data_IF_051366301605
#
_entry.id   IF_051366301605
#
_cell.length_a   1.000
_cell.length_b   1.000
_cell.length_c   1.000
_cell.angle_alpha   90.00
_cell.angle_beta   90.00
_cell.angle_gamma   90.00
#
_symmetry.space_group_name_H-M   'P 1'
#
loop_
_entity.id
_entity.type
_entity.pdbx_description
1 polymer ?
#
# COMPACT_ATOMS: atom_id res chain seq x y z
N UNK A 1 -14.38 9.58 7.28
CA UNK A 1 -14.36 8.88 6.02
C UNK A 1 -13.31 8.18 6.30
N UNK A 2 -12.65 7.07 6.21
CA UNK A 2 -11.63 6.46 5.60
C UNK A 2 -10.78 6.58 4.87
N UNK A 3 -9.79 6.93 4.77
CA UNK A 3 -9.03 7.55 3.68
C UNK A 3 -8.17 6.10 2.60
N UNK A 4 -8.47 4.95 2.81
CA UNK A 4 -7.80 3.55 2.23
C UNK A 4 -9.11 3.18 1.67
N UNK A 5 -10.27 3.49 2.01
CA UNK A 5 -11.34 3.17 0.84
C UNK A 5 -10.66 3.71 -0.24
N UNK A 6 -10.89 5.12 -0.30
CA UNK A 6 -10.76 6.11 -1.36
C UNK A 6 -9.42 6.04 -2.32
N UNK A 7 -8.26 5.72 -1.51
CA UNK A 7 -6.73 4.67 -2.60
C UNK A 7 -7.17 3.77 -3.26
N UNK A 8 -8.11 2.90 -2.91
CA UNK A 8 -8.35 1.85 -3.36
C UNK A 8 -9.15 1.98 -4.60
N UNK A 9 -10.25 2.42 -4.43
CA UNK A 9 -10.95 3.52 -5.56
C UNK A 9 -10.33 3.59 -7.31
N UNK A 10 -9.25 5.01 -6.31
CA UNK A 10 -8.68 5.31 -7.15
C UNK A 10 -7.24 4.38 -7.69
N UNK A 11 -7.09 3.32 -7.40
CA UNK A 11 -6.65 2.45 -8.04
C UNK A 11 -7.36 1.43 -8.79
N UNK A 12 -8.21 1.28 -8.90
CA UNK A 12 -9.31 0.39 -9.65
C UNK A 12 -9.83 1.32 -10.65
N UNK A 13 -10.32 2.69 -10.33
CA UNK A 13 -10.73 3.38 -11.42
C UNK A 13 -9.50 3.86 -12.36
N UNK A 14 -8.51 4.15 -11.49
CA UNK A 14 -7.08 4.21 -12.62
C UNK A 14 -6.47 2.79 -14.03
N UNK A 15 -6.83 1.45 -13.28
CA UNK A 15 -6.31 0.63 -14.33
C UNK A 15 -7.14 0.10 -15.01
N UNK A 16 -8.72 0.68 -14.57
CA UNK A 16 -9.91 0.33 -15.42
C UNK A 16 -10.01 1.35 -17.05
N UNK A 17 -9.53 2.79 -16.28
CA UNK A 17 -9.66 3.83 -17.61
C UNK A 17 -7.87 4.24 -18.15
N UNK A 18 -7.13 3.28 -17.82
CA UNK A 18 -5.70 3.28 -18.69
C UNK A 18 -6.33 2.32 -19.98
N UNK A 19 -6.92 0.90 -19.79
CA UNK A 19 -7.17 0.31 -21.05
C UNK A 19 -7.65 0.45 -22.54
N UNK A 20 -8.60 1.73 -22.06
CA UNK A 20 -8.78 2.59 -23.41
C UNK A 20 -8.70 4.01 -23.67
N UNK A 21 -7.62 4.39 -22.87
CA UNK A 21 -7.07 5.88 -23.51
C UNK A 21 -5.33 6.07 -23.52
N UNK A 22 -4.58 4.63 -23.73
CA UNK A 22 -3.36 4.25 -23.82
C UNK A 22 -2.67 5.13 -25.36
N UNK A 23 -3.36 4.98 -25.87
CA UNK A 23 -3.03 4.95 -27.57
C UNK A 23 -2.32 7.39 -27.67
N UNK A 24 -3.23 7.76 -26.72
CA UNK A 24 -2.82 9.36 -26.38
C UNK A 24 -1.64 9.83 -25.46
N UNK A 25 -1.09 8.94 -24.83
CA UNK A 25 -0.49 9.33 -22.93
C UNK A 25 0.48 9.20 -22.90
N UNK A 26 1.72 9.00 -23.81
CA UNK A 26 2.73 8.88 -24.31
C UNK A 26 3.40 7.07 -23.60
N UNK A 27 3.33 6.02 -24.67
CA UNK A 27 3.90 5.11 -24.08
C UNK A 27 4.91 5.05 -23.61
N UNK A 28 5.37 3.96 -22.67
CA UNK A 28 6.79 3.99 -22.47
C UNK A 28 7.40 2.90 -23.21
N UNK A 29 8.81 2.92 -23.46
CA UNK A 29 9.90 1.98 -23.90
C UNK A 29 9.48 0.32 -23.67
N UNK A 30 8.90 -0.15 -23.10
CA UNK A 30 8.38 -1.25 -22.66
C UNK A 30 6.78 -1.58 -22.63
N UNK A 31 5.92 -0.69 -23.53
CA UNK A 31 4.57 -0.95 -23.35
C UNK A 31 4.55 -2.05 -25.25
N UNK A 32 3.38 -2.94 -24.77
CA UNK A 32 3.59 -4.08 -25.30
C UNK A 32 4.58 -5.65 -25.28
N UNK A 33 5.26 -5.23 -24.03
CA UNK A 33 5.79 -6.77 -23.52
C UNK A 33 4.75 -7.38 -23.07
N UNK A 34 4.44 -8.37 -23.66
CA UNK A 34 3.31 -9.70 -23.06
C UNK A 34 3.84 -9.95 -21.90
N UNK A 35 4.70 -10.59 -21.68
CA UNK A 35 5.57 -11.26 -20.27
C UNK A 35 5.55 -10.55 -19.17
N UNK A 36 5.91 -9.00 -19.59
CA UNK A 36 5.78 -8.08 -18.57
C UNK A 36 4.44 -7.51 -17.90
N UNK A 37 3.31 -7.67 -18.79
CA UNK A 37 2.10 -7.51 -18.71
C UNK A 37 1.20 -8.46 -17.54
N UNK A 38 1.48 -9.82 -18.59
CA UNK A 38 1.55 -10.62 -17.17
C UNK A 38 2.17 -11.12 -15.84
N UNK A 39 2.97 -10.89 -15.78
CA UNK A 39 3.85 -10.55 -14.93
C UNK A 39 3.14 -9.68 -13.66
N UNK A 40 2.75 -8.51 -14.49
CA UNK A 40 2.10 -7.51 -13.92
C UNK A 40 0.57 -7.86 -13.13
N UNK A 41 0.02 -8.46 -14.00
CA UNK A 41 -1.32 -8.96 -13.53
C UNK A 41 -1.39 -10.13 -12.80
N UNK A 42 -0.55 -10.91 -12.11
CA UNK A 42 0.30 -11.90 -11.08
C UNK A 42 0.35 -10.98 -9.95
N UNK A 43 1.49 -10.18 -9.94
CA UNK A 43 1.95 -9.69 -8.84
C UNK A 43 0.45 -8.80 -8.57
N UNK A 44 -0.48 -7.98 -9.15
CA UNK A 44 -1.33 -7.17 -8.69
C UNK A 44 -2.13 -8.06 -7.72
N UNK A 45 -2.43 -9.20 -8.42
CA UNK A 45 -3.90 -10.24 -8.32
C UNK A 45 -3.00 -10.69 -6.74
N UNK A 46 -1.26 -10.87 -6.37
CA UNK A 46 -1.00 -11.31 -5.24
C UNK A 46 -1.09 -9.85 -4.00
N UNK A 47 -0.54 -8.80 -4.44
CA UNK A 47 -0.93 -7.20 -3.83
C UNK A 47 -2.23 -7.47 -3.22
N UNK A 48 -3.12 -7.77 -3.89
CA UNK A 48 -4.50 -7.41 -3.37
C UNK A 48 -4.57 -8.02 -2.18
N UNK A 49 -4.49 -9.73 -2.71
CA UNK A 49 -4.59 -10.72 -1.72
C UNK A 49 -3.83 -10.17 -0.14
N UNK A 50 -2.51 -9.87 -0.67
CA UNK A 50 -1.43 -9.33 0.50
C UNK A 50 -2.60 -8.01 1.51
N UNK A 51 -3.01 -6.99 0.73
CA UNK A 51 -3.65 -6.11 1.14
C UNK A 51 -4.98 -6.24 1.85
N UNK A 52 -5.44 -7.24 1.63
CA UNK A 52 -6.76 -7.88 1.89
C UNK A 52 -6.54 -8.64 3.61
N UNK A 53 -5.60 -9.49 3.49
CA UNK A 53 -5.25 -10.26 4.89
C UNK A 53 -4.82 -9.28 5.85
N UNK A 54 -3.58 -8.26 5.58
CA UNK A 54 -3.46 -7.10 5.91
C UNK A 54 -4.59 -6.53 6.64
N UNK A 55 -5.58 -6.11 6.09
CA UNK A 55 -6.43 -5.68 6.31
C UNK A 55 -7.43 -6.48 7.68
N UNK A 56 -7.74 -7.94 7.13
CA UNK A 56 -8.64 -8.48 8.03
C UNK A 56 -7.41 -8.72 9.45
N UNK A 57 -6.17 -8.94 9.51
CA UNK A 57 -5.48 -8.86 10.22
C UNK A 57 -5.68 -7.64 11.48
N UNK A 58 -6.08 -6.46 10.95
CA UNK A 58 -5.79 -5.43 11.32
C UNK A 58 -7.10 -4.70 12.41
N UNK A 59 -8.23 -6.20 11.80
CA UNK A 59 -9.61 -6.29 12.58
C UNK A 59 -10.40 -5.00 12.80
N UNK A 60 -10.84 -4.69 14.16
CA UNK A 60 -11.56 -3.64 14.60
C UNK A 60 -10.29 -2.62 14.44
N UNK A 61 -9.34 -2.83 15.12
CA UNK A 61 -8.83 -1.63 14.74
C UNK A 61 -8.44 -0.82 13.90
N UNK A 62 -8.81 -1.57 12.59
CA UNK A 62 -8.80 -0.68 11.05
C UNK A 62 -10.06 0.22 11.01
N UNK A 63 -11.28 0.14 12.09
CA UNK A 63 -12.65 1.30 11.80
C UNK A 63 -12.35 2.35 12.78
N UNK A 64 -11.54 1.94 13.51
CA UNK A 64 -10.76 3.36 15.01
C UNK A 64 -10.86 4.07 14.60
N UNK A 65 -10.48 4.80 12.97
CA UNK A 65 -9.62 6.07 12.39
C UNK A 65 -10.46 7.06 13.02
N UNK A 66 -11.40 7.30 13.77
CA UNK A 66 -11.98 8.39 14.24
C UNK A 66 -12.14 8.44 15.30
N UNK A 67 -12.13 7.41 16.60
CA UNK A 67 -12.61 7.41 17.75
C UNK A 67 -11.41 7.79 18.36
N UNK A 68 -11.37 8.48 19.17
CA UNK A 68 -9.66 8.99 19.86
C UNK A 68 -10.21 8.31 21.39
N UNK A 69 -11.47 7.76 21.52
CA UNK A 69 -11.80 7.84 23.34
C UNK A 69 -11.51 5.77 23.58
N UNK A 70 -10.79 4.99 22.13
CA UNK A 70 -10.35 3.87 22.46
C UNK A 70 -8.96 3.68 22.19
N UNK A 71 -7.92 3.20 22.77
CA UNK A 71 -6.91 3.12 22.78
C UNK A 71 -7.40 1.06 21.71
N UNK A 72 -6.83 0.97 20.61
CA UNK A 72 -6.56 -0.14 20.15
C UNK A 72 -5.81 -1.00 20.19
N UNK A 73 -5.81 -2.33 20.56
CA UNK A 73 -4.67 -2.81 20.72
C UNK A 73 -3.31 -2.89 19.43
N UNK A 74 -2.35 -2.54 19.72
CA UNK A 74 -1.27 -2.32 18.92
C UNK A 74 -1.06 -4.12 18.24
N UNK A 75 -1.45 -3.82 16.86
CA UNK A 75 -1.67 -5.35 16.37
C UNK A 75 -0.24 -5.60 15.86
N UNK A 76 0.78 -6.70 16.32
CA UNK A 76 1.96 -7.04 16.05
C UNK A 76 2.36 -8.68 15.21
N UNK A 77 1.02 -8.83 14.84
CA UNK A 77 1.04 -10.31 14.32
C UNK A 77 0.83 -10.92 13.31
N UNK A 78 0.84 -11.89 12.56
CA UNK A 78 1.00 -12.14 11.17
C UNK A 78 1.61 -11.11 10.35
N UNK A 79 1.13 -10.81 8.76
CA UNK A 79 2.03 -9.84 8.31
C UNK A 79 2.80 -8.57 9.23
N UNK A 80 2.23 -8.56 10.21
CA UNK A 80 2.67 -6.84 11.17
C UNK A 80 3.86 -7.59 11.87
N UNK A 81 3.77 -9.23 12.02
CA UNK A 81 5.28 -9.42 12.62
C UNK A 81 6.42 -9.31 11.96
N UNK A 82 5.86 -8.86 10.00
CA UNK A 82 7.19 -8.98 9.24
C UNK A 82 7.20 -7.43 8.71
N UNK A 83 6.35 -6.64 8.93
CA UNK A 83 6.50 -5.51 8.41
C UNK A 83 5.32 -4.16 9.45
N UNK A 84 6.22 -3.57 9.80
CA UNK A 84 4.99 -2.31 10.13
C UNK A 84 4.07 -1.55 9.76
N UNK A 85 4.07 -1.98 8.14
CA UNK A 85 3.05 -1.09 7.26
C UNK A 85 2.94 -1.78 6.08
N UNK A 86 2.19 -3.35 6.74
CA UNK A 86 2.18 -4.20 5.60
C UNK A 86 0.75 -3.73 4.34
N UNK A 87 -0.05 -3.11 4.57
CA UNK A 87 -1.01 -2.59 4.40
C UNK A 87 -0.32 -1.71 2.38
N UNK A 88 0.59 -0.71 3.07
CA UNK A 88 1.19 -0.11 2.11
C UNK A 88 2.42 -0.99 1.45
N UNK A 89 3.11 -1.65 1.81
CA UNK A 89 3.89 -2.47 1.31
C UNK A 89 3.35 -3.00 -0.22
N UNK A 90 1.82 -3.77 0.31
CA UNK A 90 1.34 -4.42 -0.67
C UNK A 90 0.48 -3.60 -1.34
N UNK A 91 -0.12 -1.90 -1.18
CA UNK A 91 -0.16 -0.83 -2.16
C UNK A 91 1.02 -0.34 -3.12
N UNK A 92 1.98 -0.14 -2.82
CA UNK A 92 3.12 -0.22 -3.66
C UNK A 92 3.65 -1.29 -4.62
N UNK A 93 3.49 -2.31 -4.21
CA UNK A 93 3.89 -3.35 -5.36
C UNK A 93 2.41 -3.62 -5.92
N UNK A 94 1.37 -3.29 -5.88
CA UNK A 94 0.25 -3.01 -6.62
C UNK A 94 0.10 -1.90 -7.85
N UNK A 95 0.78 -0.44 -7.37
CA UNK A 95 1.05 0.64 -8.19
C UNK A 95 2.05 0.06 -9.43
N UNK A 96 3.15 -0.74 -8.69
CA UNK A 96 4.53 -1.13 -9.82
C UNK A 96 3.78 -2.07 -10.98
N UNK A 97 2.74 -2.74 -10.35
CA UNK A 97 2.42 -3.83 -11.16
C UNK A 97 1.25 -3.37 -12.02
N UNK A 98 0.74 -2.43 -11.67
CA UNK A 98 -0.52 -1.26 -13.07
C UNK A 98 0.42 -0.74 -13.47
N UNK A 99 1.62 -0.04 -13.20
CA UNK A 99 2.92 0.50 -14.20
C UNK A 99 3.24 -0.62 -15.27
N UNK A 100 3.36 -1.99 -14.69
CA UNK A 100 3.75 -2.91 -15.81
C UNK A 100 2.27 -3.08 -16.77
N UNK A 101 1.36 -3.00 -16.28
CA UNK A 101 0.20 -3.20 -17.41
C UNK A 101 -0.23 -1.93 -18.30
N UNK A 102 -0.03 -1.19 -17.54
CA UNK A 102 -0.40 -0.18 -18.60
C UNK A 102 0.51 1.17 -18.53
N UNK A 103 2.10 0.62 -19.23
CA UNK A 103 3.38 1.40 -18.98
C UNK A 103 2.83 2.86 -19.87
N UNK A 104 2.42 3.93 -18.70
CA UNK A 104 2.16 5.17 -20.47
C UNK A 104 2.58 6.11 -19.09
N UNK A 105 2.80 7.71 -19.42
CA UNK A 105 3.82 8.94 -18.77
C UNK A 105 2.82 8.99 -17.59
N UNK A 106 1.89 8.92 -17.66
CA UNK A 106 0.21 9.31 -16.70
C UNK A 106 0.62 8.22 -15.58
N UNK A 107 0.69 7.23 -15.74
CA UNK A 107 0.98 5.52 -14.40
C UNK A 107 1.91 6.11 -13.94
N UNK A 108 2.94 6.27 -14.80
CA UNK A 108 4.88 6.31 -14.17
C UNK A 108 4.38 8.15 -13.06
N UNK A 109 3.83 9.33 -13.34
CA UNK A 109 3.73 10.03 -12.53
C UNK A 109 2.57 9.57 -11.56
N UNK A 110 1.82 9.43 -11.49
CA UNK A 110 0.83 8.88 -10.76
C UNK A 110 1.49 8.25 -9.79
N UNK A 111 2.39 6.57 -10.15
CA UNK A 111 2.76 6.05 -9.45
C UNK A 111 3.58 6.55 -8.13
N UNK A 112 4.35 7.74 -9.02
CA UNK A 112 5.42 8.51 -8.62
C UNK A 112 5.24 9.09 -7.46
N UNK A 113 3.70 10.14 -7.49
CA UNK A 113 2.97 10.70 -6.90
C UNK A 113 2.60 10.04 -5.59
N UNK A 114 1.90 8.90 -5.54
CA UNK A 114 1.23 8.04 -4.88
C UNK A 114 2.80 7.58 -3.86
N UNK A 115 3.62 7.30 -4.36
CA UNK A 115 4.51 7.19 -3.97
C UNK A 115 5.06 7.63 -2.72
N UNK A 116 5.11 9.03 -3.07
CA UNK A 116 5.65 10.46 -1.96
C UNK A 116 4.35 10.55 -1.40
N UNK A 117 3.09 10.54 -1.47
CA UNK A 117 2.04 10.14 -0.41
C UNK A 117 1.69 9.33 0.79
N UNK A 118 1.95 8.15 -0.05
CA UNK A 118 2.41 6.85 0.68
C UNK A 118 3.84 7.07 2.32
N UNK A 119 4.94 7.44 1.53
CA UNK A 119 5.41 7.68 2.57
C UNK A 119 5.63 9.58 3.83
N UNK A 120 4.73 10.01 3.11
CA UNK A 120 3.94 10.84 4.24
C UNK A 120 2.86 10.40 4.72
N UNK A 121 2.15 9.27 4.15
CA UNK A 121 1.33 8.83 5.20
C UNK A 121 1.35 7.88 6.56
N UNK A 122 2.50 7.62 6.21
CA UNK A 122 3.44 6.12 6.96
C UNK A 122 3.75 6.80 8.00
N UNK A 123 4.55 8.12 7.83
CA UNK A 123 5.25 8.90 8.99
C UNK A 123 4.61 9.68 9.99
N UNK A 124 3.48 9.63 9.05
CA UNK A 124 2.21 10.25 10.63
C UNK A 124 1.18 9.50 10.94
N UNK A 125 1.39 8.22 10.52
CA UNK A 125 0.63 7.32 11.24
C UNK A 125 1.39 6.60 12.26
N UNK A 126 3.16 6.56 11.98
CA UNK A 126 4.30 6.17 12.99
C UNK A 126 4.19 7.03 13.80
N UNK A 127 4.15 8.43 13.68
CA UNK A 127 4.18 9.32 14.82
C UNK A 127 2.55 8.95 15.52
N UNK A 128 1.95 8.80 15.08
CA UNK A 128 -0.19 8.96 15.73
C UNK A 128 0.04 7.81 16.73
N UNK A 129 0.92 6.40 15.94
CA UNK A 129 1.34 5.12 16.74
C UNK A 129 1.97 4.92 17.82
N UNK A 130 2.95 6.13 17.94
CA UNK A 130 3.81 6.43 19.03
C UNK A 130 3.28 7.54 20.11
N UNK A 131 2.74 8.40 19.61
CA UNK A 131 1.78 8.90 20.97
C UNK A 131 0.33 8.31 21.46
N UNK A 132 0.19 7.30 20.70
CA UNK A 132 -0.88 6.24 21.60
C UNK A 132 -0.58 5.32 21.89
N UNK A 133 0.43 4.43 21.97
CA UNK A 133 1.09 3.10 22.63
C UNK A 133 2.45 3.69 23.00
N UNK A 134 3.39 4.40 22.80
CA UNK A 134 4.35 4.63 23.90
C UNK A 134 5.60 3.63 23.48
N UNK A 135 6.23 2.84 24.80
CA UNK A 135 7.44 2.11 25.21
C UNK A 135 6.65 1.22 24.09
N UNK A 136 5.31 0.30 24.18
CA UNK A 136 4.84 -0.75 23.49
C UNK A 136 5.44 -0.56 21.97
N UNK A 137 5.31 0.73 21.56
CA UNK A 137 4.92 1.17 19.68
C UNK A 137 6.47 0.84 19.73
N UNK A 138 7.49 1.31 20.49
CA UNK A 138 9.04 1.32 20.51
C UNK A 138 9.74 0.16 20.28
N UNK A 139 9.55 -0.67 21.09
CA UNK A 139 9.57 -2.14 21.56
C UNK A 139 9.34 -2.74 20.06
N UNK A 140 8.00 -2.68 19.49
CA UNK A 140 7.34 -3.16 18.23
C UNK A 140 8.76 -2.69 17.05
N UNK A 141 8.97 -1.34 17.55
CA UNK A 141 9.99 -0.71 16.17
C UNK A 141 10.99 -1.39 16.21
N UNK A 142 11.85 -1.50 17.63
CA UNK A 142 13.22 -2.20 17.85
C UNK A 142 12.91 -3.76 16.99
N UNK A 143 11.78 -4.36 17.43
CA UNK A 143 12.07 -5.51 16.51
C UNK A 143 11.40 -5.65 14.83
N UNK A 144 10.65 -5.24 14.82
CA UNK A 144 10.23 -5.45 13.02
C UNK A 144 10.54 -3.92 12.40
N UNK A 145 10.79 -3.92 10.70
CA UNK A 145 11.18 -3.26 10.03
C UNK A 145 10.13 -2.26 9.73
N UNK A 146 10.28 -1.12 9.18
CA UNK A 146 9.25 0.02 8.50
C UNK A 146 8.62 -0.96 7.56
N UNK A 147 9.49 -1.50 6.40
CA UNK A 147 9.04 -1.90 5.25
C UNK A 147 8.84 -3.44 5.15
N UNK A 148 9.86 -4.00 5.20
CA UNK A 148 9.76 -5.91 5.73
C UNK A 148 11.16 -6.39 6.29
N UNK A 149 10.75 -7.12 7.17
CA UNK A 149 11.76 -8.19 7.87
C UNK A 149 12.36 -7.55 9.44
N UNK A 150 12.75 -8.70 9.92
CA UNK A 150 13.47 -8.24 11.33
C UNK A 150 14.41 -7.37 11.54
N UNK A 151 14.55 -6.47 12.77
CA UNK A 151 16.24 -6.36 13.15
C UNK A 151 16.50 -6.93 14.26
N UNK A 152 17.83 -7.59 13.42
CA UNK A 152 19.00 -8.42 14.53
C UNK A 152 19.62 -7.55 15.52
#
# INVERSE_FOLDING_TARGET
MCPQSTWMALLIGFALHGAGSSMRLGLLPWAGNVPLYWTGVALFAIALAWVLVAQLQMGASWRVGIDHARATALVSHGLYAWSRNPIFLGTRVALLAALSMVPTAITLATTLALEVLIQLQVRLEEQHLLQLHGDSYRAYCARVRRWFGHRS
#
